data_IF_440377809618
#
_entry.id   IF_440377809618
#
_cell.length_a   1.000
_cell.length_b   1.000
_cell.length_c   1.000
_cell.angle_alpha   90.00
_cell.angle_beta   90.00
_cell.angle_gamma   90.00
#
_symmetry.space_group_name_H-M   'P 1'
#
loop_
_entity.id
_entity.type
_entity.pdbx_description
1 polymer ?
#
# COMPACT_ATOMS: atom_id res chain seq x y z
N UNK A 1 18.99 12.43 -1.89
CA UNK A 1 18.66 14.08 -0.79
C UNK A 1 17.24 13.15 0.14
N UNK A 2 17.57 13.78 1.29
CA UNK A 2 16.32 13.53 1.99
C UNK A 2 14.64 14.82 2.44
N UNK A 3 13.76 14.09 1.63
CA UNK A 3 12.80 15.29 1.33
C UNK A 3 11.94 15.69 2.70
N UNK A 4 11.72 16.73 2.59
CA UNK A 4 11.33 17.75 3.76
C UNK A 4 9.81 17.23 3.83
N UNK A 5 9.12 16.59 4.66
CA UNK A 5 7.85 15.71 4.95
C UNK A 5 7.00 16.26 6.04
N UNK A 6 5.76 17.18 5.76
CA UNK A 6 5.03 16.98 6.84
C UNK A 6 3.77 15.48 6.95
N UNK A 7 4.30 14.25 7.40
CA UNK A 7 2.88 13.05 7.41
C UNK A 7 1.94 13.61 7.97
N UNK A 8 1.56 14.67 8.55
CA UNK A 8 0.19 14.96 9.14
C UNK A 8 -0.67 15.47 8.04
N UNK A 9 -0.46 16.41 7.76
CA UNK A 9 -0.63 16.97 5.85
C UNK A 9 -1.18 16.19 5.51
N UNK A 10 -0.15 15.11 4.58
CA UNK A 10 -0.27 14.22 3.88
C UNK A 10 -1.02 13.12 4.20
N UNK A 11 -1.41 12.81 5.63
CA UNK A 11 -2.51 11.90 6.02
C UNK A 11 -3.81 12.48 5.73
N UNK A 12 -3.80 13.55 6.47
CA UNK A 12 -5.14 14.50 6.72
C UNK A 12 -5.62 14.55 5.71
N UNK A 13 -4.78 15.05 4.33
CA UNK A 13 -4.85 14.65 2.87
C UNK A 13 -5.93 13.77 2.20
N UNK A 14 -4.93 12.30 2.60
CA UNK A 14 -6.14 11.39 2.31
C UNK A 14 -7.24 10.77 3.18
N UNK A 15 -7.22 11.50 3.80
CA UNK A 15 -8.82 11.43 5.21
C UNK A 15 -8.09 10.04 6.38
N UNK A 16 -6.74 9.88 6.51
CA UNK A 16 -6.05 9.16 7.58
C UNK A 16 -5.76 10.11 9.26
N UNK A 17 -6.33 9.34 9.86
CA UNK A 17 -6.31 9.67 11.25
C UNK A 17 -4.91 9.08 11.72
N UNK A 18 -3.77 10.04 12.46
CA UNK A 18 -2.28 9.14 12.58
C UNK A 18 -2.63 9.13 14.29
N UNK A 19 -2.48 8.51 15.22
CA UNK A 19 -3.08 7.69 16.64
C UNK A 19 -1.43 7.85 16.76
N UNK A 20 -1.64 7.94 18.75
CA UNK A 20 -0.05 7.20 18.77
C UNK A 20 0.09 6.03 19.28
N UNK A 21 1.32 5.05 18.87
CA UNK A 21 0.89 3.81 19.08
C UNK A 21 0.83 3.62 20.43
N UNK A 22 0.66 3.80 21.81
CA UNK A 22 -0.08 3.76 23.12
C UNK A 22 -1.85 3.08 22.51
N UNK A 23 -2.35 4.07 21.95
CA UNK A 23 -3.63 3.65 21.59
C UNK A 23 -4.16 2.72 20.70
N UNK A 24 -3.34 1.96 20.29
CA UNK A 24 -2.81 1.08 19.05
C UNK A 24 -4.04 -0.76 19.68
N UNK A 25 -4.99 -1.20 19.54
CA UNK A 25 -5.97 -2.04 19.67
C UNK A 25 -5.96 -2.92 18.86
N UNK A 26 -5.00 -4.04 18.78
CA UNK A 26 -4.99 -4.94 17.77
C UNK A 26 -6.33 -5.42 17.51
N UNK A 27 -7.05 -5.62 17.77
CA UNK A 27 -8.47 -5.96 17.83
C UNK A 27 -9.82 -5.18 16.86
N UNK A 28 -8.87 -3.91 17.39
CA UNK A 28 -10.11 -2.63 17.33
C UNK A 28 -9.67 -1.94 16.08
N UNK A 29 -9.29 -2.12 15.19
CA UNK A 29 -8.93 -1.43 13.84
C UNK A 29 -9.23 -1.15 13.49
N UNK A 30 -9.56 0.51 12.81
CA UNK A 30 -10.81 1.34 12.55
C UNK A 30 -10.35 1.68 11.00
N UNK A 31 -11.26 1.62 9.57
CA UNK A 31 -10.58 1.91 8.19
C UNK A 31 -10.18 3.66 8.43
N UNK A 32 -8.88 3.96 7.82
CA UNK A 32 -8.43 5.23 7.60
C UNK A 32 -7.65 5.63 9.17
N UNK A 33 -7.61 4.94 9.91
CA UNK A 33 -6.60 4.69 11.16
C UNK A 33 -4.55 4.19 10.99
N UNK A 34 -4.14 5.05 11.47
CA UNK A 34 -2.60 4.72 11.32
C UNK A 34 -1.89 4.67 12.34
N UNK A 35 -1.28 4.18 12.90
CA UNK A 35 -0.64 4.07 13.96
C UNK A 35 1.22 4.17 13.72
N UNK A 36 1.29 3.60 12.22
CA UNK A 36 2.71 3.27 11.70
C UNK A 36 3.38 5.03 11.20
N UNK A 37 3.65 5.92 12.22
CA UNK A 37 4.04 7.09 12.07
C UNK A 37 4.92 7.47 11.43
N UNK A 38 6.37 6.72 12.30
CA UNK A 38 7.93 6.46 11.62
C UNK A 38 7.71 5.74 10.20
N UNK A 39 7.18 5.26 9.82
CA UNK A 39 7.12 4.32 8.47
C UNK A 39 6.75 5.20 7.27
N UNK A 40 5.29 6.09 7.34
CA UNK A 40 5.16 7.29 7.09
C UNK A 40 6.58 8.32 6.70
N UNK A 41 7.46 8.20 7.84
CA UNK A 41 8.51 9.46 8.10
C UNK A 41 9.00 8.92 6.93
N UNK A 42 9.75 7.51 7.36
CA UNK A 42 10.77 7.05 6.61
C UNK A 42 10.53 7.61 4.64
N UNK A 43 9.24 6.55 4.97
CA UNK A 43 8.72 6.84 3.09
C UNK A 43 8.88 8.33 2.27
N UNK A 44 8.45 9.28 2.97
CA UNK A 44 8.21 10.82 2.51
C UNK A 44 9.32 11.15 2.55
N UNK A 45 10.38 10.95 4.14
CA UNK A 45 11.88 11.38 3.57
C UNK A 45 12.80 11.13 2.45
N UNK A 46 12.29 9.86 1.99
CA UNK A 46 12.77 9.12 0.58
C UNK A 46 12.45 9.44 -0.56
N UNK A 47 11.27 9.94 -0.86
CA UNK A 47 10.16 9.37 -1.93
C UNK A 47 9.63 11.14 -2.31
N UNK A 48 9.50 11.48 -1.08
CA UNK A 48 8.43 13.05 -1.14
C UNK A 48 7.25 12.38 -0.76
N UNK A 49 6.59 13.86 -0.30
CA UNK A 49 4.94 13.75 -0.45
C UNK A 49 3.91 12.92 -1.04
N UNK A 50 4.37 13.15 -2.64
CA UNK A 50 3.08 12.64 -3.63
C UNK A 50 3.76 11.61 -3.69
N UNK A 51 5.03 11.11 -3.63
CA UNK A 51 4.91 9.08 -3.62
C UNK A 51 3.69 8.77 -2.30
N UNK A 52 4.03 9.57 -1.11
CA UNK A 52 3.63 9.09 0.17
C UNK A 52 1.89 8.98 -0.22
N UNK A 53 1.10 10.26 -0.30
CA UNK A 53 0.03 10.06 -0.61
C UNK A 53 -0.38 9.37 -1.65
N UNK A 54 0.54 9.02 -2.79
CA UNK A 54 -0.43 7.80 -3.71
C UNK A 54 -0.33 6.49 -3.30
N UNK A 55 0.77 6.14 -2.15
CA UNK A 55 0.71 4.88 -1.46
C UNK A 55 -0.03 4.68 -0.33
N UNK A 56 -0.76 6.10 0.60
CA UNK A 56 -1.67 6.25 0.95
C UNK A 56 -3.41 5.59 0.56
N UNK A 57 -3.76 6.92 -0.21
CA UNK A 57 -4.37 6.63 -1.53
C UNK A 57 -5.00 5.51 -1.67
N UNK A 58 -3.84 4.54 -2.51
CA UNK A 58 -3.90 2.90 -2.80
C UNK A 58 -4.39 2.38 -1.90
N UNK A 59 -4.07 2.33 -0.36
CA UNK A 59 -4.57 1.77 0.51
C UNK A 59 -5.77 2.00 1.17
N UNK A 60 -6.32 3.07 1.04
CA UNK A 60 -7.59 3.88 2.05
C UNK A 60 -8.35 4.20 0.45
N UNK A 61 -8.49 3.91 -0.87
CA UNK A 61 -9.38 4.64 -1.67
C UNK A 61 -9.69 3.53 -2.53
N UNK A 62 -8.92 2.00 -2.29
CA UNK A 62 -9.58 1.04 -2.92
C UNK A 62 -10.39 -0.05 -1.85
N UNK A 63 -11.09 -1.08 -2.52
CA UNK A 63 -12.22 -1.81 -1.46
C UNK A 63 -11.53 -2.40 -0.82
N UNK A 64 -12.11 -2.13 0.26
CA UNK A 64 -11.97 -3.51 1.41
C UNK A 64 -10.32 -3.39 2.16
N UNK A 65 -9.46 -2.39 1.62
CA UNK A 65 -8.27 -1.91 2.20
C UNK A 65 -8.32 -1.03 3.15
N UNK A 66 -8.87 -0.44 3.18
CA UNK A 66 -8.58 0.89 4.18
C UNK A 66 -8.43 0.91 5.50
N UNK A 67 -8.43 -0.44 5.94
CA UNK A 67 -8.26 -1.12 7.22
C UNK A 67 -6.05 -1.70 7.55
N UNK A 68 -5.92 -1.74 6.38
CA UNK A 68 -4.68 -1.62 5.81
C UNK A 68 -3.68 -1.20 6.24
N UNK A 69 -3.59 -0.02 7.01
CA UNK A 69 -2.66 0.76 7.07
C UNK A 69 -1.67 0.27 8.33
N UNK A 70 -1.00 -0.72 7.86
CA UNK A 70 -0.17 -2.19 8.91
C UNK A 70 1.33 -1.03 8.45
N UNK A 71 2.43 -1.13 8.71
CA UNK A 71 3.66 -0.76 9.28
C UNK A 71 4.45 -1.09 7.38
N UNK A 72 3.79 -2.83 7.24
CA UNK A 72 4.59 -3.51 6.49
C UNK A 72 3.57 -3.36 5.18
N UNK A 73 2.86 -3.35 5.47
CA UNK A 73 1.36 -2.88 3.95
C UNK A 73 2.16 -1.44 3.35
N UNK A 74 2.11 -0.78 4.30
CA UNK A 74 2.84 0.69 3.64
C UNK A 74 3.71 0.87 3.23
N UNK A 75 4.66 -0.10 3.52
CA UNK A 75 5.91 -0.46 3.43
C UNK A 75 5.82 -1.23 1.61
N UNK A 76 5.29 -2.17 1.56
CA UNK A 76 5.26 -2.96 0.77
C UNK A 76 4.94 -2.46 -1.00
N UNK A 77 3.60 -1.49 -0.53
CA UNK A 77 2.37 -0.89 -1.98
C UNK A 77 3.71 0.27 -2.25
N UNK A 78 4.50 1.08 -1.36
CA UNK A 78 5.11 2.10 -1.24
C UNK A 78 6.61 1.58 -2.00
N UNK A 79 6.89 0.16 -1.99
CA UNK A 79 7.95 -0.19 -2.83
C UNK A 79 8.01 -0.97 -3.90
N UNK A 80 5.76 -1.34 -4.53
CA UNK A 80 5.57 -1.57 -5.88
C UNK A 80 5.45 -0.33 -6.66
N UNK A 81 5.24 1.17 -6.13
CA UNK A 81 5.12 2.37 -6.50
C UNK A 81 6.66 2.75 -7.42
N UNK A 82 7.82 2.01 -6.74
CA UNK A 82 9.00 2.61 -6.60
C UNK A 82 9.48 2.20 -8.31
N UNK A 83 8.65 0.73 -8.61
CA UNK A 83 9.38 0.30 -10.17
C UNK A 83 7.80 1.84 -11.03
N UNK A 84 9.09 2.45 -11.95
CA UNK A 84 8.31 3.33 -13.01
C UNK A 84 7.02 2.71 -14.11
N UNK A 85 7.50 1.37 -14.53
CA UNK A 85 6.31 0.63 -14.94
C UNK A 85 5.17 0.18 -14.61
N UNK A 86 5.04 0.46 -13.10
CA UNK A 86 3.68 0.31 -12.15
C UNK A 86 2.93 1.98 -12.01
N UNK A 87 4.27 2.76 -11.25
CA UNK A 87 3.92 4.09 -11.23
C UNK A 87 2.98 4.99 -12.40
N UNK A 88 3.02 4.29 -13.79
CA UNK A 88 2.82 4.82 -14.88
C UNK A 88 1.67 4.76 -15.58
N UNK A 89 1.15 3.83 -14.48
CA UNK A 89 -0.37 2.78 -14.91
C UNK A 89 -1.12 4.49 -14.31
N UNK A 90 -0.56 5.42 -13.67
CA UNK A 90 -1.84 6.34 -13.05
C UNK A 90 -3.20 5.78 -12.54
N UNK A 91 -3.99 6.27 -12.94
CA UNK A 91 -5.25 5.83 -12.42
C UNK A 91 -6.03 4.72 -12.43
N UNK A 92 -5.26 3.53 -13.94
CA UNK A 92 -5.85 2.67 -13.54
C UNK A 92 -4.67 1.60 -12.56
N UNK A 93 -4.28 2.09 -12.25
CA UNK A 93 -3.48 1.41 -10.74
C UNK A 93 -4.22 1.11 -9.77
N UNK A 94 -5.65 1.67 -9.41
CA UNK A 94 -6.57 1.91 -8.39
C UNK A 94 -7.68 1.19 -8.79
N UNK A 95 -7.97 1.08 -10.45
CA UNK A 95 -8.78 -0.45 -10.48
C UNK A 95 -8.24 -1.81 -10.26
N UNK A 96 -6.52 -1.66 -10.40
CA UNK A 96 -5.95 -2.80 -10.17
C UNK A 96 -6.06 -3.13 -8.79
N UNK A 97 -5.75 -2.11 -7.75
CA UNK A 97 -5.75 -2.29 -6.28
C UNK A 97 -7.16 -2.69 -5.66
N UNK A 98 -8.21 -2.18 -6.56
CA UNK A 98 -9.89 -2.48 -6.45
C UNK A 98 -9.70 -3.99 -6.21
N UNK A 99 -9.05 -4.70 -6.78
CA UNK A 99 -9.20 -6.54 -7.46
C UNK A 99 -8.01 -7.29 -6.07
N UNK A 100 -7.07 -6.34 -5.44
CA UNK A 100 -6.16 -6.98 -4.79
C UNK A 100 -6.55 -6.84 -3.47
N UNK A 101 -7.23 -7.99 -2.18
CA UNK A 101 -7.48 -7.84 -0.99
C UNK A 101 -6.47 -7.71 0.25
N UNK A 102 -5.54 -6.71 0.25
CA UNK A 102 -4.61 -6.41 0.84
C UNK A 102 -4.41 -7.45 2.59
N UNK A 103 -5.34 -7.60 3.31
CA UNK A 103 -5.59 -8.53 4.21
C UNK A 103 -5.48 -9.72 3.96
N UNK A 104 -5.95 -10.24 2.48
CA UNK A 104 -5.72 -11.70 2.18
C UNK A 104 -4.22 -11.97 2.24
N UNK A 105 -3.09 -10.94 1.23
CA UNK A 105 -1.89 -10.64 0.68
C UNK A 105 -0.79 -11.12 2.40
N UNK A 106 -1.36 -10.13 3.22
CA UNK A 106 -1.08 -10.26 4.51
C UNK A 106 -0.94 -10.94 5.10
N UNK A 107 -2.18 -11.83 5.29
CA UNK A 107 -2.63 -13.27 5.83
C UNK A 107 -1.93 -14.37 5.21
N UNK A 108 -1.64 -14.71 3.73
CA UNK A 108 -0.89 -15.02 3.04
C UNK A 108 0.22 -14.79 2.98
N UNK A 109 1.43 -14.09 3.20
CA UNK A 109 2.49 -13.42 3.78
C UNK A 109 2.94 -14.21 5.29
N UNK A 110 2.22 -14.27 6.08
CA UNK A 110 2.37 -14.50 7.24
C UNK A 110 2.31 -16.21 7.17
N UNK A 111 1.57 -16.71 6.76
CA UNK A 111 1.21 -18.05 6.74
C UNK A 111 2.65 -18.76 5.81
N UNK A 112 3.03 -18.08 4.51
CA UNK A 112 4.08 -18.79 4.13
C UNK A 112 5.79 -18.86 5.00
N UNK A 113 5.54 -18.06 6.14
CA UNK A 113 6.17 -18.55 7.42
C UNK A 113 8.43 -18.05 6.85
N UNK A 114 8.18 -17.16 6.21
CA UNK A 114 9.89 -16.81 5.16
C UNK A 114 10.56 -16.12 5.83
N UNK A 115 11.61 -16.79 6.43
CA UNK A 115 12.81 -15.96 7.08
C UNK A 115 12.99 -14.48 6.26
N UNK A 116 12.17 -13.66 5.66
CA UNK A 116 12.15 -12.53 5.14
C UNK A 116 11.57 -11.24 5.72
N UNK A 117 12.03 -9.84 5.97
CA UNK A 117 10.51 -9.00 5.94
C UNK A 117 9.02 -9.32 5.40
N UNK A 118 7.92 -9.29 6.12
CA UNK A 118 6.74 -9.44 5.82
C UNK A 118 6.40 -8.66 4.67
N UNK A 119 7.25 -7.25 4.53
CA UNK A 119 6.73 -6.20 3.66
C UNK A 119 7.11 -6.31 2.25
N UNK A 120 8.87 -7.17 2.23
CA UNK A 120 9.35 -8.03 1.45
C UNK A 120 8.46 -8.91 0.43
N UNK A 121 7.68 -10.16 1.46
CA UNK A 121 7.06 -10.82 1.13
C UNK A 121 5.77 -10.60 0.34
N UNK A 122 4.79 -10.07 0.94
CA UNK A 122 4.00 -8.91 0.76
C UNK A 122 4.05 -7.82 -0.67
N UNK A 123 5.15 -7.34 -0.66
CA UNK A 123 5.57 -6.86 -2.35
C UNK A 123 5.63 -7.46 -3.29
N UNK A 124 5.92 -9.32 -3.12
CA UNK A 124 5.94 -9.89 -3.94
C UNK A 124 4.63 -10.42 -4.54
N UNK A 125 3.76 -10.59 -3.73
CA UNK A 125 2.29 -11.29 -3.71
C UNK A 125 1.90 -10.13 -4.59
N UNK A 126 1.61 -8.77 -4.29
CA UNK A 126 1.40 -8.04 -4.86
C UNK A 126 1.67 -8.04 -6.39
N UNK A 127 3.12 -7.59 -6.33
CA UNK A 127 3.37 -7.68 -7.92
C UNK A 127 3.17 -9.07 -8.79
N UNK A 128 2.79 -9.89 -7.85
CA UNK A 128 2.14 -11.28 -8.66
C UNK A 128 0.94 -10.88 -9.26
N UNK A 129 0.57 -10.73 -8.20
CA UNK A 129 -1.40 -10.24 -8.79
C UNK A 129 -1.56 -8.81 -9.83
N UNK A 130 -0.70 -8.26 -9.62
CA UNK A 130 -1.00 -7.11 -10.77
C UNK A 130 -0.32 -7.65 -12.49
N UNK A 131 0.86 -8.32 -12.45
CA UNK A 131 0.96 -9.24 -13.48
C UNK A 131 -0.28 -10.40 -13.88
N UNK A 132 -0.78 -10.96 -12.74
CA UNK A 132 -2.42 -11.78 -13.12
C UNK A 132 -3.30 -10.92 -13.75
N UNK A 133 -3.62 -9.81 -13.38
CA UNK A 133 -4.50 -8.58 -13.93
C UNK A 133 -4.08 -8.31 -15.16
N UNK A 134 -2.50 -7.90 -15.71
CA UNK A 134 -2.01 -7.67 -16.94
C UNK A 134 -2.55 -8.26 -18.04
N UNK A 135 -2.54 -10.07 -17.61
CA UNK A 135 -2.83 -11.39 -18.77
C UNK A 135 -3.83 -11.40 -18.74
N UNK A 136 -4.88 -10.75 -18.19
CA UNK A 136 -6.04 -11.30 -18.14
C UNK A 136 -7.02 -10.03 -19.24
N UNK A 137 -6.18 -9.33 -19.01
CA UNK A 137 -6.55 -8.10 -19.96
C UNK A 137 -6.35 -8.17 -21.19
N UNK A 138 -4.89 -8.79 -21.45
CA UNK A 138 -4.01 -8.96 -23.02
C UNK A 138 -5.16 -9.93 -23.18
N UNK A 139 -5.39 -11.02 -22.55
CA UNK A 139 -6.08 -11.82 -23.24
C UNK A 139 -7.62 -11.87 -23.52
N UNK A 140 -8.58 -11.06 -23.13
CA UNK A 140 -9.42 -10.13 -23.08
C UNK A 140 -9.83 -9.19 -24.64
N UNK A 141 -9.05 -8.97 -24.96
CA UNK A 141 -8.19 -7.83 -26.18
C UNK A 141 -8.23 -8.52 -27.48
N UNK A 142 -7.58 -9.83 -27.64
CA UNK A 142 -7.02 -10.57 -28.76
C UNK A 142 -8.57 -11.22 -29.32
N UNK A 143 -9.88 -11.44 -27.91
CA UNK A 143 -10.54 -11.85 -28.74
C UNK A 143 -11.97 -10.98 -29.44
N UNK A 144 -11.63 -9.58 -29.63
CA UNK A 144 -12.59 -8.88 -30.52
C UNK A 144 -12.15 -7.84 -31.59
#
# INVERSE_FOLDING_TARGET
MKHRTDIFKVAEQCGIRLLKPADHRPLHRRPRECFAKKTLKKIGQRHGEAHLALTLRLIVETRDNATELYSETIQAVSSILENPAIESRGGALFDEFDRIALAEIRRDARQLGLRLPLSHVMRVLIAMQLQVHDRIASDRGSAA
#
